data_IF_411785904146
#
_entry.id   IF_411785904146
#
_cell.length_a   1.000
_cell.length_b   1.000
_cell.length_c   1.000
_cell.angle_alpha   90.00
_cell.angle_beta   90.00
_cell.angle_gamma   90.00
#
_symmetry.space_group_name_H-M   'P 1'
#
loop_
_entity.id
_entity.type
_entity.pdbx_description
1 polymer ?
#
# COMPACT_ATOMS: atom_id res chain seq x y z
N UNK A 1 30.27 -1.73 -66.60
CA UNK A 1 29.62 -1.08 -67.27
C UNK A 1 28.38 -1.95 -67.58
N UNK A 2 27.33 -1.62 -66.39
CA UNK A 2 25.89 -0.83 -67.33
C UNK A 2 25.31 -0.37 -65.65
N UNK A 3 24.93 0.57 -66.40
CA UNK A 3 23.91 1.74 -64.72
C UNK A 3 22.50 1.92 -65.22
N UNK A 4 22.35 1.62 -63.63
CA UNK A 4 20.55 1.25 -63.61
C UNK A 4 20.30 2.39 -62.86
N UNK A 5 19.06 3.21 -63.23
CA UNK A 5 18.50 4.39 -62.11
C UNK A 5 18.24 4.28 -61.09
N UNK A 6 18.54 5.21 -60.18
CA UNK A 6 17.88 5.52 -58.67
C UNK A 6 16.81 6.18 -59.09
N UNK A 7 15.14 5.57 -59.18
CA UNK A 7 13.93 6.26 -58.56
C UNK A 7 14.30 6.82 -56.90
N UNK A 8 13.65 8.14 -57.01
CA UNK A 8 13.69 8.83 -55.96
C UNK A 8 12.11 8.97 -55.96
N UNK A 9 11.77 8.44 -54.52
CA UNK A 9 10.74 8.53 -53.65
C UNK A 9 10.47 9.92 -52.79
N UNK A 10 9.30 10.34 -52.78
CA UNK A 10 9.07 11.46 -51.97
C UNK A 10 8.82 11.45 -51.05
N UNK A 11 10.07 11.64 -49.74
CA UNK A 11 9.71 11.62 -48.76
C UNK A 11 8.45 12.40 -47.81
N UNK A 12 7.74 11.46 -47.52
CA UNK A 12 7.12 11.63 -46.43
C UNK A 12 6.91 12.93 -45.28
N UNK A 13 6.50 13.69 -45.16
CA UNK A 13 7.01 14.88 -43.83
C UNK A 13 5.92 14.23 -42.86
N UNK A 14 6.80 13.74 -41.86
CA UNK A 14 6.82 13.26 -40.83
C UNK A 14 6.54 14.57 -39.59
N UNK A 15 4.94 14.35 -39.64
CA UNK A 15 4.53 15.76 -38.45
C UNK A 15 4.80 15.15 -37.13
N UNK A 16 5.43 16.27 -36.86
CA UNK A 16 6.34 15.96 -35.12
C UNK A 16 5.62 16.28 -34.33
N UNK A 17 4.77 15.37 -33.79
CA UNK A 17 3.80 15.45 -32.36
C UNK A 17 4.72 16.36 -31.62
N UNK A 18 4.54 17.33 -30.90
CA UNK A 18 4.88 18.39 -29.83
C UNK A 18 4.49 17.34 -28.90
N UNK A 19 5.15 16.61 -28.20
CA UNK A 19 4.93 15.76 -27.11
C UNK A 19 5.32 16.85 -25.98
N UNK A 20 4.50 17.35 -25.23
CA UNK A 20 4.54 18.05 -23.98
C UNK A 20 5.22 17.36 -23.12
N UNK A 21 6.32 17.33 -22.52
CA UNK A 21 7.30 16.40 -21.94
C UNK A 21 6.32 16.40 -20.35
N UNK A 22 5.98 14.85 -19.73
CA UNK A 22 5.39 14.63 -18.46
C UNK A 22 5.89 15.55 -17.83
N UNK A 23 5.01 16.11 -16.52
CA UNK A 23 5.58 16.94 -15.22
C UNK A 23 6.72 16.02 -14.58
N UNK A 24 7.62 16.63 -14.42
CA UNK A 24 8.89 16.06 -13.65
C UNK A 24 8.25 15.35 -12.29
N UNK A 25 8.22 13.82 -11.85
CA UNK A 25 8.19 14.16 -10.94
C UNK A 25 7.94 14.85 -9.68
N UNK A 26 7.38 15.05 -8.74
CA UNK A 26 7.19 16.30 -7.91
C UNK A 26 6.40 17.91 -8.18
N UNK A 27 6.28 18.13 -9.51
CA UNK A 27 5.62 19.32 -9.89
C UNK A 27 4.55 19.12 -9.90
N UNK A 28 3.54 20.07 -9.23
CA UNK A 28 2.13 20.19 -9.64
C UNK A 28 2.21 21.40 -9.96
N UNK A 29 1.43 21.46 -10.57
CA UNK A 29 0.77 22.93 -11.41
C UNK A 29 0.47 23.90 -10.54
N UNK A 30 0.88 25.21 -10.44
CA UNK A 30 0.34 26.19 -9.43
C UNK A 30 0.95 26.21 -8.27
N UNK A 31 1.58 25.17 -7.45
CA UNK A 31 2.39 24.62 -6.23
C UNK A 31 3.84 25.04 -6.95
N UNK A 32 4.50 26.11 -5.68
CA UNK A 32 5.83 26.67 -5.58
C UNK A 32 6.69 27.01 -4.43
N UNK A 33 7.48 25.60 -4.02
CA UNK A 33 8.31 25.76 -2.44
C UNK A 33 9.54 26.53 -2.86
N UNK A 34 10.19 27.27 -2.14
CA UNK A 34 11.18 28.38 -2.31
C UNK A 34 11.92 26.63 -2.16
N UNK A 35 13.81 27.55 -2.90
CA UNK A 35 14.45 26.89 -2.69
C UNK A 35 15.42 26.80 -1.46
N UNK A 36 15.41 25.59 -0.62
CA UNK A 36 15.75 25.11 0.82
C UNK A 36 16.69 24.04 0.60
N UNK A 37 17.88 24.14 1.49
CA UNK A 37 19.08 23.04 1.96
C UNK A 37 17.61 22.36 3.23
N UNK A 38 17.52 21.06 2.64
CA UNK A 38 17.08 20.19 3.55
C UNK A 38 17.66 19.24 4.09
N UNK A 39 17.60 18.74 5.46
CA UNK A 39 18.47 17.96 5.70
C UNK A 39 17.97 16.22 5.75
N UNK A 40 16.67 15.96 5.96
CA UNK A 40 15.97 14.81 5.77
C UNK A 40 15.25 15.36 4.25
N UNK A 41 15.23 14.37 3.05
CA UNK A 41 14.56 14.38 1.85
C UNK A 41 13.52 13.35 2.39
N UNK A 42 11.89 13.55 1.54
CA UNK A 42 10.94 13.10 1.66
C UNK A 42 10.66 12.78 0.45
N UNK A 43 9.99 11.29 0.34
CA UNK A 43 9.53 10.59 -0.96
C UNK A 43 8.58 9.68 -0.61
N UNK A 44 7.52 10.29 -1.93
CA UNK A 44 6.11 9.33 -1.54
C UNK A 44 6.75 7.84 -2.03
N UNK A 45 6.09 6.80 -1.20
CA UNK A 45 6.05 5.55 -1.65
C UNK A 45 4.80 4.82 -2.42
N UNK A 46 5.12 4.71 -3.40
CA UNK A 46 3.63 4.05 -4.15
C UNK A 46 2.81 5.22 -5.11
N UNK A 47 2.14 4.76 -5.15
CA UNK A 47 0.63 6.08 -6.13
C UNK A 47 0.31 7.06 -5.52
N UNK A 48 0.67 7.81 -6.16
CA UNK A 48 -0.69 9.25 -5.38
C UNK A 48 -1.43 8.63 -4.65
N UNK A 49 -1.54 9.65 -3.49
CA UNK A 49 -3.21 9.08 -2.47
C UNK A 49 -4.54 9.17 -3.28
N UNK A 50 -5.09 8.49 -2.97
CA UNK A 50 -6.54 8.60 -3.74
C UNK A 50 -7.61 8.61 -2.04
N UNK A 51 -8.33 9.93 -2.06
CA UNK A 51 -9.25 10.16 -1.13
C UNK A 51 -10.66 9.27 -1.23
N UNK A 52 -11.07 8.43 -0.23
CA UNK A 52 -12.09 7.27 -0.55
C UNK A 52 -12.80 7.70 0.92
N UNK A 53 -14.35 7.33 0.75
CA UNK A 53 -15.14 7.16 1.75
C UNK A 53 -15.41 6.22 2.63
N UNK A 54 -14.89 6.76 3.66
CA UNK A 54 -15.24 5.42 4.86
C UNK A 54 -16.57 5.31 5.77
N UNK A 55 -16.67 3.96 6.17
CA UNK A 55 -17.97 3.89 7.03
C UNK A 55 -18.57 4.98 7.32
N UNK A 56 -17.76 5.63 8.11
CA UNK A 56 -17.73 6.84 9.17
C UNK A 56 -18.10 8.13 8.41
N UNK A 57 -18.34 7.69 6.97
CA UNK A 57 -18.85 9.10 6.10
C UNK A 57 -18.37 9.87 5.86
N UNK A 58 -16.89 9.87 6.68
CA UNK A 58 -15.72 10.95 6.02
C UNK A 58 -15.20 10.34 5.11
N UNK A 59 -14.01 11.12 4.09
CA UNK A 59 -12.96 10.94 2.93
C UNK A 59 -11.85 10.60 3.78
N UNK A 60 -11.12 9.52 3.61
CA UNK A 60 -9.79 8.94 4.15
C UNK A 60 -8.57 9.28 3.26
N UNK A 61 -7.66 9.67 3.90
CA UNK A 61 -6.51 9.57 2.89
C UNK A 61 -4.82 9.12 3.60
N UNK A 62 -4.57 7.97 2.82
CA UNK A 62 -3.76 7.47 3.36
C UNK A 62 -2.61 7.03 2.86
N UNK A 63 -1.32 7.31 2.77
CA UNK A 63 -0.37 7.24 2.04
C UNK A 63 1.21 6.98 2.99
N UNK A 64 1.95 6.86 2.48
CA UNK A 64 3.44 6.74 3.15
C UNK A 64 4.66 7.49 2.27
N UNK A 65 5.32 7.89 3.24
CA UNK A 65 6.93 9.12 2.76
C UNK A 65 8.13 8.41 2.99
N UNK A 66 8.89 8.12 2.36
CA UNK A 66 10.28 7.63 2.81
C UNK A 66 11.58 9.19 3.11
N UNK A 67 11.43 8.90 4.66
CA UNK A 67 12.68 10.34 5.14
C UNK A 67 13.56 9.70 4.90
N UNK A 68 14.36 10.66 4.19
CA UNK A 68 16.18 9.90 4.06
C UNK A 68 16.93 11.28 4.77
N UNK A 69 17.68 10.56 5.94
CA UNK A 69 18.60 12.01 6.29
C UNK A 69 20.47 11.85 5.42
N UNK A 70 20.18 12.60 4.15
CA UNK A 70 21.18 12.76 3.31
C UNK A 70 22.67 13.76 3.93
N UNK A 71 22.35 13.95 5.23
CA UNK A 71 23.90 14.14 5.67
C UNK A 71 24.65 13.29 6.76
N UNK A 72 25.47 13.88 6.82
CA UNK A 72 26.55 13.37 8.46
C UNK A 72 26.15 13.64 9.84
N UNK A 73 24.79 14.48 9.84
CA UNK A 73 24.72 15.06 11.45
C UNK A 73 23.55 13.85 11.42
N UNK A 74 22.78 13.55 12.85
CA UNK A 74 22.01 13.02 13.18
C UNK A 74 20.76 14.12 13.04
N UNK A 75 19.55 13.40 12.26
CA UNK A 75 18.20 14.40 12.19
C UNK A 75 17.36 13.73 13.27
N UNK A 76 16.22 14.50 13.80
CA UNK A 76 14.92 14.38 14.82
C UNK A 76 13.50 14.88 14.00
N UNK A 77 12.67 13.89 13.82
CA UNK A 77 11.66 15.27 13.38
C UNK A 77 10.87 15.22 14.67
N UNK A 78 10.12 16.54 14.81
CA UNK A 78 9.99 16.77 15.69
C UNK A 78 8.31 16.93 15.79
N UNK A 79 7.54 17.57 14.53
CA UNK A 79 6.66 18.06 13.83
C UNK A 79 6.23 17.32 12.55
N UNK A 80 5.58 17.03 12.34
CA UNK A 80 4.81 17.11 10.60
C UNK A 80 3.66 17.80 10.54
N UNK A 81 3.17 18.60 9.58
CA UNK A 81 1.89 19.44 9.24
C UNK A 81 1.38 18.88 7.97
N UNK A 82 0.42 18.44 7.57
CA UNK A 82 -0.07 18.51 6.15
C UNK A 82 -0.22 19.77 5.84
N UNK A 83 -0.08 20.51 4.45
CA UNK A 83 -0.52 21.46 4.24
C UNK A 83 -1.58 21.61 2.65
N UNK A 84 -2.25 22.32 2.74
CA UNK A 84 -2.41 22.94 1.33
C UNK A 84 -1.53 23.03 0.41
N UNK A 85 -1.26 22.39 -0.82
CA UNK A 85 -0.37 22.87 -1.84
C UNK A 85 -0.42 23.97 -1.82
N UNK A 86 -1.55 25.45 -2.28
CA UNK A 86 -1.63 26.35 -3.23
C UNK A 86 -1.78 27.05 -1.75
N UNK A 87 -2.20 26.92 -0.33
CA UNK A 87 -2.08 27.70 0.57
C UNK A 87 -1.36 26.64 1.86
N UNK A 88 0.16 26.92 2.17
CA UNK A 88 0.86 26.29 2.88
C UNK A 88 0.21 26.70 4.40
N UNK A 89 -0.24 28.42 4.68
CA UNK A 89 -0.65 28.63 5.63
C UNK A 89 -2.18 28.04 6.42
N UNK A 90 -2.80 26.62 5.41
CA UNK A 90 -3.61 25.91 5.80
C UNK A 90 -3.45 24.81 6.40
N UNK A 91 -3.06 24.31 7.18
CA UNK A 91 -2.85 22.92 7.91
C UNK A 91 -4.18 22.46 7.78
N UNK A 92 -3.98 20.93 7.30
CA UNK A 92 -4.60 19.87 7.14
C UNK A 92 -5.03 18.69 8.22
N UNK A 93 -3.69 18.38 8.48
CA UNK A 93 -3.78 17.65 9.42
C UNK A 93 -2.17 17.67 10.38
N UNK A 94 -1.69 17.47 11.41
CA UNK A 94 -0.72 17.95 12.05
C UNK A 94 -0.34 16.34 12.86
N UNK A 95 0.77 16.19 13.03
CA UNK A 95 1.30 14.96 13.43
C UNK A 95 2.83 15.54 14.66
N UNK A 96 2.22 15.52 16.19
CA UNK A 96 3.56 15.71 16.88
C UNK A 96 4.68 14.63 16.95
N UNK A 97 5.61 14.95 17.68
CA UNK A 97 6.48 13.99 17.88
C UNK A 97 5.99 13.02 18.71
N UNK A 98 5.10 12.78 19.79
CA UNK A 98 4.44 11.59 20.36
C UNK A 98 3.79 11.12 19.59
N UNK A 99 2.79 11.72 18.45
CA UNK A 99 2.17 10.44 17.33
C UNK A 99 3.40 9.80 16.30
N UNK A 100 4.14 10.62 15.88
CA UNK A 100 5.16 10.25 15.41
C UNK A 100 5.84 8.50 16.19
N UNK A 101 6.24 9.09 17.01
CA UNK A 101 6.95 7.47 18.05
C UNK A 101 6.21 7.94 19.24
N UNK A 102 5.57 7.11 19.59
CA UNK A 102 4.58 7.28 21.10
C UNK A 102 5.40 6.48 21.87
N UNK A 103 5.71 7.52 23.12
CA UNK A 103 6.50 6.61 24.42
C UNK A 103 5.56 5.86 24.65
N UNK A 104 4.17 5.47 24.87
CA UNK A 104 3.62 4.50 25.39
C UNK A 104 3.06 3.27 24.37
N UNK A 105 3.58 3.61 23.38
CA UNK A 105 3.51 2.28 22.54
C UNK A 105 4.72 1.38 22.78
N UNK A 106 3.95 0.24 23.43
CA UNK A 106 4.71 -0.95 24.38
C UNK A 106 5.37 -1.77 23.38
N UNK A 107 5.20 -1.90 22.08
CA UNK A 107 5.44 -2.83 21.03
C UNK A 107 5.75 -2.03 20.02
N UNK A 108 5.79 -0.68 19.76
CA UNK A 108 6.32 0.06 18.70
C UNK A 108 5.47 0.01 17.65
N UNK A 109 4.26 -0.62 17.60
CA UNK A 109 3.04 -0.90 16.58
C UNK A 109 2.26 0.48 16.20
N UNK A 110 2.22 0.95 17.14
CA UNK A 110 1.07 2.37 16.66
C UNK A 110 2.25 3.82 16.42
N UNK A 111 3.03 3.24 16.28
CA UNK A 111 4.48 4.53 15.95
C UNK A 111 4.27 4.31 14.18
N UNK A 112 3.90 6.00 13.97
CA UNK A 112 3.81 6.27 12.25
C UNK A 112 5.62 6.59 12.11
N UNK A 113 6.15 6.62 12.69
CA UNK A 113 7.43 6.45 12.16
C UNK A 113 8.04 5.43 12.34
N UNK A 114 8.65 4.68 11.07
CA UNK A 114 8.99 3.29 11.17
C UNK A 114 10.70 3.35 10.76
N UNK A 115 11.40 2.15 11.10
CA UNK A 115 12.67 2.08 10.19
C UNK A 115 12.00 1.75 8.64
N UNK A 116 12.68 1.43 7.88
CA UNK A 116 12.47 1.31 6.46
C UNK A 116 12.79 -0.15 6.61
N UNK A 117 11.99 -1.61 5.90
CA UNK A 117 10.83 -0.79 5.29
C UNK A 117 9.74 -0.77 6.12
N UNK A 118 9.63 -1.31 7.57
CA UNK A 118 8.29 -1.55 8.22
C UNK A 118 8.38 -1.63 10.06
N UNK A 119 10.36 -1.67 10.19
CA UNK A 119 10.97 -2.32 11.43
C UNK A 119 10.25 -1.10 12.49
N UNK A 120 10.13 -1.61 13.96
CA UNK A 120 9.82 -0.57 14.92
C UNK A 120 10.85 0.72 15.34
N UNK A 121 11.22 1.43 15.50
CA UNK A 121 11.76 2.97 16.40
C UNK A 121 11.25 2.95 17.58
N UNK A 122 12.12 3.30 18.61
CA UNK A 122 11.93 3.85 20.05
C UNK A 122 11.96 5.91 20.15
N UNK A 123 12.22 6.04 18.84
CA UNK A 123 12.86 7.54 18.95
C UNK A 123 12.42 8.12 17.66
N UNK A 124 12.24 9.27 17.44
CA UNK A 124 12.40 10.40 16.26
C UNK A 124 13.60 10.50 15.95
N UNK A 125 14.51 9.69 15.97
CA UNK A 125 15.75 9.82 15.72
C UNK A 125 16.13 9.77 14.29
N UNK A 126 16.69 10.11 12.84
CA UNK A 126 17.11 9.28 11.80
C UNK A 126 18.18 9.36 11.68
N UNK A 127 19.20 8.56 12.34
CA UNK A 127 20.91 8.67 12.47
C UNK A 127 21.64 8.85 10.50
N UNK A 128 22.58 10.10 10.97
CA UNK A 128 23.35 9.48 9.08
C UNK A 128 22.76 8.58 7.90
N UNK A 129 22.56 9.01 7.09
CA UNK A 129 22.78 8.16 5.74
C UNK A 129 21.75 7.37 6.16
N UNK A 130 20.83 7.22 7.31
CA UNK A 130 19.68 6.18 7.08
C UNK A 130 18.35 6.81 6.72
N UNK A 131 17.67 6.09 6.67
CA UNK A 131 15.91 5.85 6.04
C UNK A 131 15.25 5.37 6.97
N UNK A 132 14.18 5.90 7.35
CA UNK A 132 12.50 5.87 7.98
C UNK A 132 11.48 6.17 6.79
N UNK A 133 10.44 5.21 7.34
CA UNK A 133 9.00 5.17 6.80
C UNK A 133 8.21 5.91 7.74
N UNK A 134 7.22 7.23 7.15
CA UNK A 134 6.14 7.37 8.12
C UNK A 134 4.78 7.14 7.22
N UNK A 135 3.81 6.91 8.16
CA UNK A 135 2.52 6.87 7.85
C UNK A 135 1.56 7.75 7.88
N UNK A 136 1.19 8.27 7.06
CA UNK A 136 -0.03 9.65 7.12
C UNK A 136 -1.09 9.08 6.92
N UNK A 137 -1.64 9.06 7.84
CA UNK A 137 -3.45 9.49 7.61
C UNK A 137 -4.03 10.31 8.00
N UNK A 138 -5.23 11.02 7.08
CA UNK A 138 -6.42 11.70 8.00
C UNK A 138 -7.54 11.68 7.36
N UNK A 139 -8.48 12.21 7.76
CA UNK A 139 -9.65 12.79 6.59
C UNK A 139 -10.45 13.65 6.89
N UNK A 140 -11.12 13.81 5.78
CA UNK A 140 -11.87 15.03 5.45
C UNK A 140 -13.33 15.03 5.23
N UNK A 141 -13.60 15.92 6.16
CA UNK A 141 -15.29 15.61 6.16
C UNK A 141 -16.42 15.64 4.66
N UNK A 142 -15.53 16.49 3.15
CA UNK A 142 -16.17 16.27 2.66
C UNK A 142 -14.81 16.40 1.55
N UNK A 143 -15.02 15.66 0.07
CA UNK A 143 -14.27 15.61 -1.24
C UNK A 143 -13.65 16.69 -1.43
N UNK A 144 -14.79 18.05 -1.83
CA UNK A 144 -14.46 19.50 -2.74
C UNK A 144 -13.51 19.92 -1.40
N UNK A 145 -12.75 19.61 -0.25
CA UNK A 145 -11.86 20.03 0.89
C UNK A 145 -10.12 19.49 0.76
N UNK A 146 -10.33 18.43 -0.31
CA UNK A 146 -9.01 17.53 -0.70
C UNK A 146 -8.50 18.82 -1.48
N UNK A 147 -7.32 19.45 -1.42
CA UNK A 147 -6.39 19.58 -2.45
C UNK A 147 -6.23 18.93 -3.87
N UNK A 148 -5.57 19.67 -4.43
CA UNK A 148 -4.84 19.28 -6.04
C UNK A 148 -3.91 18.07 -5.55
N UNK A 149 -2.96 18.86 -4.23
CA UNK A 149 -1.74 18.33 -3.72
C UNK A 149 -1.29 19.10 -2.27
N UNK A 150 -0.76 18.13 -1.35
CA UNK A 150 0.06 18.56 -0.16
C UNK A 150 0.93 18.72 -0.26
N UNK A 151 1.65 19.45 0.09
CA UNK A 151 2.97 19.51 1.33
C UNK A 151 2.91 19.16 2.78
N UNK A 152 4.55 19.13 2.97
CA UNK A 152 4.43 18.59 4.24
C UNK A 152 5.52 19.48 5.25
N UNK A 153 5.14 20.52 5.93
CA UNK A 153 6.40 20.84 6.05
C UNK A 153 6.46 20.56 7.81
N UNK A 154 7.96 20.06 7.81
CA UNK A 154 8.68 19.64 8.64
C UNK A 154 9.76 20.43 9.58
N UNK A 155 9.41 19.66 10.70
CA UNK A 155 9.86 20.63 11.83
C UNK A 155 10.72 19.63 12.92
N UNK A 156 12.18 20.08 13.20
CA UNK A 156 12.58 19.07 14.01
C UNK A 156 14.41 19.59 14.55
N UNK A 157 15.22 18.91 14.45
CA UNK A 157 16.48 19.34 14.20
C UNK A 157 16.89 18.00 13.56
N UNK A 158 18.78 18.81 12.52
CA UNK A 158 19.12 18.53 12.24
C UNK A 158 20.58 18.90 11.33
N UNK A 159 21.31 18.64 9.70
CA UNK A 159 22.11 19.80 9.61
C UNK A 159 21.15 21.11 8.90
N UNK A 160 21.33 22.10 9.43
CA UNK A 160 21.12 23.23 9.22
C UNK A 160 21.74 24.38 7.82
N UNK A 161 22.78 23.72 7.23
CA UNK A 161 23.51 23.66 6.21
C UNK A 161 24.17 22.49 5.67
N UNK A 162 24.65 22.61 4.35
CA UNK A 162 25.46 22.09 4.03
C UNK A 162 26.72 21.80 4.70
N UNK A 163 27.57 22.91 5.44
CA UNK A 163 28.67 22.45 5.91
C UNK A 163 28.46 22.15 8.11
N UNK A 164 26.95 22.64 8.24
CA UNK A 164 26.71 21.82 9.32
C UNK A 164 27.69 20.79 9.93
N UNK A 165 28.65 20.96 11.27
CA UNK A 165 28.48 19.61 11.52
C UNK A 165 27.91 19.27 13.19
N UNK A 166 27.29 20.10 13.45
CA UNK A 166 26.54 19.55 14.63
C UNK A 166 24.91 20.05 14.23
N UNK A 167 23.84 19.23 14.82
CA UNK A 167 22.59 19.31 14.49
C UNK A 167 21.66 21.07 15.10
N UNK A 168 21.07 21.34 14.25
CA UNK A 168 20.46 22.82 14.43
C UNK A 168 18.97 22.49 13.90
N UNK A 169 18.25 23.54 14.20
CA UNK A 169 16.44 23.84 14.45
C UNK A 169 16.42 23.74 12.67
N UNK A 170 15.57 22.89 12.21
CA UNK A 170 15.27 22.25 11.00
C UNK A 170 13.57 23.03 10.90
N UNK A 171 13.41 23.78 9.86
CA UNK A 171 12.00 24.11 9.22
C UNK A 171 12.02 24.09 7.99
N UNK A 172 10.95 23.78 6.93
CA UNK A 172 10.86 24.15 5.60
C UNK A 172 10.21 22.65 5.12
N UNK A 173 9.35 23.54 3.90
CA UNK A 173 7.87 22.86 2.96
C UNK A 173 9.06 21.68 2.38
N UNK A 174 8.47 20.73 1.95
CA UNK A 174 8.93 19.59 1.23
C UNK A 174 8.19 19.55 -0.14
N UNK A 175 8.63 18.64 -1.17
CA UNK A 175 7.95 19.15 -2.35
C UNK A 175 6.54 18.32 -2.85
N UNK A 176 5.79 18.84 -3.64
CA UNK A 176 4.56 18.57 -3.11
C UNK A 176 4.47 17.11 -3.47
N UNK A 177 2.96 16.40 -2.94
CA UNK A 177 2.52 15.38 -3.17
C UNK A 177 1.09 14.99 -3.79
N UNK A 178 0.68 15.16 -4.99
CA UNK A 178 -0.02 15.08 -5.86
C UNK A 178 -1.14 14.60 -5.38
N UNK A 179 -2.39 14.71 -5.33
CA UNK A 179 -3.67 13.74 -4.91
C UNK A 179 -3.74 12.86 -6.07
N UNK A 180 -4.39 11.56 -6.10
CA UNK A 180 -4.75 10.46 -6.98
C UNK A 180 -6.37 11.30 -8.13
N UNK A 181 -6.67 11.27 -9.05
CA UNK A 181 -7.69 11.90 -10.00
C UNK A 181 -8.67 10.68 -10.36
N UNK A 182 -8.27 9.40 -9.65
CA UNK A 182 -8.80 8.15 -9.53
C UNK A 182 -10.09 7.71 -9.73
N UNK A 183 -11.04 7.15 -10.27
CA UNK A 183 -12.04 6.82 -9.52
C UNK A 183 -11.84 5.88 -8.42
N UNK A 184 -12.58 6.15 -7.23
CA UNK A 184 -12.34 4.68 -6.34
C UNK A 184 -13.22 3.34 -6.81
N UNK A 185 -12.49 2.22 -7.28
CA UNK A 185 -13.38 1.24 -7.48
C UNK A 185 -14.74 1.23 -6.61
N UNK A 186 -15.87 0.57 -7.05
CA UNK A 186 -16.77 0.37 -6.30
C UNK A 186 -17.36 -1.69 -6.42
N UNK A 187 -17.06 -2.42 -5.71
CA UNK A 187 -17.13 -3.70 -6.15
C UNK A 187 -18.33 -4.33 -4.89
N UNK A 188 -18.64 -5.77 -5.39
CA UNK A 188 -19.27 -6.26 -4.54
C UNK A 188 -18.82 -6.91 -3.63
N UNK A 189 -18.87 -7.54 -2.27
CA UNK A 189 -18.48 -8.39 -1.50
C UNK A 189 -17.72 -9.92 -1.83
N UNK A 190 -16.88 -10.06 -1.70
CA UNK A 190 -15.91 -11.01 -1.80
C UNK A 190 -16.69 -12.29 -1.21
N UNK A 191 -17.60 -12.42 -0.13
CA UNK A 191 -17.84 -13.58 0.59
C UNK A 191 -19.19 -12.87 1.31
N UNK A 192 -20.40 -14.05 1.59
CA UNK A 192 -21.71 -14.40 1.56
C UNK A 192 -22.02 -14.37 2.84
N UNK A 193 -22.87 -14.31 3.41
CA UNK A 193 -24.09 -14.93 4.40
C UNK A 193 -23.56 -13.53 5.83
N UNK A 194 -23.74 -14.37 6.87
CA UNK A 194 -23.62 -13.21 8.42
C UNK A 194 -22.15 -13.61 8.97
N UNK A 195 -22.25 -13.10 10.19
CA UNK A 195 -21.19 -12.55 10.82
C UNK A 195 -19.48 -12.98 10.21
N UNK A 196 -19.72 -12.42 9.62
CA UNK A 196 -18.22 -11.69 8.97
C UNK A 196 -17.30 -10.59 9.55
N UNK A 197 -16.06 -10.80 10.20
CA UNK A 197 -15.52 -9.46 10.40
C UNK A 197 -14.24 -9.29 9.47
N UNK A 198 -14.37 -8.05 9.04
CA UNK A 198 -13.17 -7.23 8.45
C UNK A 198 -12.44 -6.83 9.49
N UNK A 199 -10.40 -7.82 9.51
CA UNK A 199 -9.99 -6.85 9.95
C UNK A 199 -8.64 -6.73 9.48
N UNK A 200 -7.68 -6.15 10.00
CA UNK A 200 -6.09 -6.12 9.61
C UNK A 200 -6.56 -4.54 8.32
N UNK A 201 -7.71 -3.67 8.38
CA UNK A 201 -7.93 -3.15 7.22
C UNK A 201 -7.30 -1.62 7.81
N UNK A 202 -7.27 -1.21 6.87
CA UNK A 202 -7.10 0.62 6.83
C UNK A 202 -7.66 1.37 7.91
N UNK A 203 -7.14 2.41 8.66
CA UNK A 203 -5.73 3.03 7.74
C UNK A 203 -5.05 2.75 9.56
N UNK A 204 -5.41 2.65 10.83
CA UNK A 204 -3.98 2.63 11.82
C UNK A 204 -2.78 2.00 11.41
N UNK A 205 -1.39 2.69 11.97
CA UNK A 205 -0.68 2.57 11.52
C UNK A 205 -0.08 0.67 12.56
N UNK A 206 -0.68 0.40 13.22
CA UNK A 206 -0.45 -0.37 14.30
C UNK A 206 -1.16 -1.90 13.38
N UNK A 207 -2.15 -1.86 12.33
CA UNK A 207 -2.32 -3.05 11.63
C UNK A 207 -1.13 -3.70 10.75
N UNK A 208 -1.34 -4.74 10.52
CA UNK A 208 -0.21 -5.65 9.50
C UNK A 208 -0.10 -4.98 8.53
N UNK A 209 -1.41 -4.73 7.90
CA UNK A 209 -1.50 -4.40 6.31
C UNK A 209 -1.08 -3.45 6.42
N UNK A 210 -1.74 -1.94 6.72
CA UNK A 210 -1.11 -1.03 6.89
C UNK A 210 0.11 -0.46 6.83
N UNK A 211 1.24 -1.46 7.64
CA UNK A 211 2.20 -1.13 7.67
C UNK A 211 3.38 -1.85 6.93
N UNK A 212 2.96 -2.43 5.69
CA UNK A 212 3.28 -3.67 5.21
C UNK A 212 4.45 -3.25 3.48
N UNK A 213 5.03 -2.34 4.20
CA UNK A 213 6.31 -1.76 2.90
C UNK A 213 7.26 -2.96 2.80
N UNK A 214 7.40 -3.04 1.56
CA UNK A 214 8.69 -4.02 1.01
C UNK A 214 9.38 -3.38 0.15
N UNK A 215 10.40 -4.10 -0.47
CA UNK A 215 11.06 -3.66 -1.60
C UNK A 215 11.00 -5.01 -2.33
N UNK A 216 10.16 -4.35 -3.45
CA UNK A 216 10.41 -5.38 -4.85
C UNK A 216 10.29 -4.46 -6.36
N UNK A 217 11.37 -5.64 -6.99
CA UNK A 217 11.71 -4.66 -8.23
C UNK A 217 12.54 -3.38 -8.33
N UNK A 218 13.17 -2.80 -7.46
CA UNK A 218 13.96 -2.02 -6.84
C UNK A 218 12.84 -0.84 -6.72
N UNK A 219 11.49 -0.85 -5.92
CA UNK A 219 10.84 -0.32 -5.63
C UNK A 219 10.32 -0.49 -4.32
N UNK A 220 10.31 0.91 -3.35
CA UNK A 220 9.55 0.55 -2.11
C UNK A 220 8.10 0.38 -2.68
N UNK A 221 6.95 -0.39 -1.61
CA UNK A 221 5.44 -0.78 -2.31
C UNK A 221 4.58 -1.36 -1.31
N UNK A 222 3.73 -0.62 -0.88
CA UNK A 222 2.82 -0.73 0.24
C UNK A 222 1.82 -1.24 -0.55
N UNK A 223 1.79 -2.83 -1.00
CA UNK A 223 0.62 -3.67 -2.10
C UNK A 223 -0.74 -3.58 -1.12
N UNK A 224 -0.40 -4.01 0.59
CA UNK A 224 -1.17 -4.28 1.63
C UNK A 224 -2.00 -3.25 2.09
N UNK A 225 -1.65 -2.05 1.93
CA UNK A 225 -1.97 -0.79 2.55
C UNK A 225 -3.87 -0.97 2.70
N UNK A 226 -4.72 -1.11 2.15
CA UNK A 226 -6.02 -1.25 2.19
C UNK A 226 -6.56 -2.95 2.63
N UNK A 227 -5.45 -3.39 1.96
CA UNK A 227 -6.22 -5.08 2.41
C UNK A 227 -6.69 -5.63 3.45
N UNK A 228 -7.80 -6.21 3.51
CA UNK A 228 -8.81 -6.88 4.40
C UNK A 228 -8.44 -8.48 4.19
N UNK A 229 -8.53 -9.04 5.70
CA UNK A 229 -8.29 -10.13 6.16
C UNK A 229 -10.06 -10.27 7.18
N UNK A 230 -10.84 -11.26 6.15
CA UNK A 230 -11.59 -11.55 5.91
C UNK A 230 -11.93 -12.95 6.70
N UNK A 231 -12.54 -12.83 8.38
CA UNK A 231 -13.44 -14.00 8.87
C UNK A 231 -14.88 -13.99 9.41
N UNK A 232 -14.98 -15.34 9.74
CA UNK A 232 -16.34 -15.55 10.14
C UNK A 232 -16.28 -15.88 11.76
N UNK A 233 -17.44 -15.63 12.27
CA UNK A 233 -17.59 -16.14 13.87
C UNK A 233 -18.57 -16.84 13.53
N UNK A 234 -18.60 -17.61 14.68
CA UNK A 234 -20.25 -18.31 15.01
C UNK A 234 -21.07 -17.32 15.81
N UNK A 235 -22.04 -17.63 16.45
CA UNK A 235 -23.66 -16.90 16.94
C UNK A 235 -22.82 -16.30 18.25
N UNK A 236 -22.00 -17.19 18.93
CA UNK A 236 -21.44 -16.56 20.16
C UNK A 236 -20.27 -15.70 19.40
N UNK A 237 -20.11 -15.36 18.68
CA UNK A 237 -18.62 -14.68 18.13
C UNK A 237 -17.13 -15.02 18.29
N UNK A 238 -17.32 -16.20 18.23
CA UNK A 238 -16.10 -17.42 18.38
C UNK A 238 -15.14 -17.35 16.67
N UNK A 239 -14.20 -17.39 16.50
CA UNK A 239 -13.84 -18.14 15.09
C UNK A 239 -13.02 -19.25 14.86
N UNK A 240 -13.62 -19.98 15.76
CA UNK A 240 -13.19 -21.29 15.98
C UNK A 240 -14.18 -22.10 17.01
N UNK A 241 -14.31 -23.84 16.21
CA UNK A 241 -15.35 -24.54 17.85
C UNK A 241 -14.13 -25.92 17.83
N UNK A 242 -14.73 -26.47 18.55
CA UNK A 242 -13.62 -27.26 19.56
C UNK A 242 -11.99 -27.09 19.67
N UNK A 243 -11.40 -28.00 18.36
CA UNK A 243 -9.56 -27.53 18.57
C UNK A 243 -9.49 -26.68 17.25
N UNK A 244 -8.50 -25.70 18.26
CA UNK A 244 -8.04 -24.67 17.68
C UNK A 244 -6.58 -25.14 16.59
N UNK A 245 -5.93 -26.04 17.00
CA UNK A 245 -5.22 -26.48 16.25
C UNK A 245 -5.49 -27.62 14.56
N UNK A 246 -6.86 -27.16 14.54
CA UNK A 246 -7.28 -28.26 13.51
C UNK A 246 -7.81 -26.64 12.17
N UNK A 247 -7.58 -26.92 10.92
CA UNK A 247 -8.46 -25.82 9.61
C UNK A 247 -9.78 -25.85 9.73
N UNK A 248 -10.26 -27.04 10.30
CA UNK A 248 -11.66 -27.52 9.94
C UNK A 248 -12.62 -27.10 11.30
N UNK A 249 -11.97 -26.77 12.11
CA UNK A 249 -12.38 -26.19 13.56
C UNK A 249 -12.69 -24.12 13.14
N UNK A 250 -12.40 -23.97 12.35
CA UNK A 250 -12.63 -22.69 11.96
C UNK A 250 -13.89 -22.15 11.27
N UNK A 251 -14.54 -21.43 11.60
CA UNK A 251 -16.05 -20.86 11.28
C UNK A 251 -16.30 -20.89 9.25
N UNK A 252 -14.68 -20.03 9.18
CA UNK A 252 -14.45 -19.42 7.81
C UNK A 252 -14.36 -20.70 7.13
N UNK A 253 -12.99 -21.20 7.50
CA UNK A 253 -12.98 -22.66 6.72
C UNK A 253 -13.76 -23.14 5.40
N UNK A 254 -13.23 -23.08 4.28
CA UNK A 254 -14.09 -24.11 3.16
C UNK A 254 -15.24 -22.74 3.01
N UNK A 255 -15.56 -22.35 3.17
CA UNK A 255 -16.51 -21.35 2.80
C UNK A 255 -16.14 -20.58 1.47
N UNK A 256 -17.13 -19.92 0.88
CA UNK A 256 -16.91 -19.71 -0.68
C UNK A 256 -16.65 -18.85 -0.85
N UNK A 257 -15.71 -17.98 -2.10
CA UNK A 257 -15.04 -16.96 -2.01
C UNK A 257 -15.53 -16.36 -3.24
N UNK A 258 -15.84 -15.14 -3.68
CA UNK A 258 -17.07 -14.54 -5.16
C UNK A 258 -16.28 -13.75 -5.27
N UNK A 259 -15.85 -13.86 -7.00
CA UNK A 259 -15.81 -12.35 -7.59
C UNK A 259 -16.50 -10.97 -7.33
N UNK A 260 -15.82 -10.26 -7.04
CA UNK A 260 -16.88 -8.95 -6.64
C UNK A 260 -17.36 -8.21 -7.67
N UNK A 261 -16.73 -8.84 -9.21
CA UNK A 261 -17.46 -7.75 -10.21
C UNK A 261 -17.52 -8.60 -11.62
N UNK A 262 -17.57 -8.28 -12.46
CA UNK A 262 -17.41 -9.13 -14.03
C UNK A 262 -16.03 -8.90 -14.71
N UNK A 263 -14.57 -9.71 -14.52
CA UNK A 263 -13.82 -9.73 -14.67
C UNK A 263 -13.19 -10.76 -15.36
N UNK A 264 -11.49 -10.50 -15.93
CA UNK A 264 -11.22 -11.74 -16.23
C UNK A 264 -10.07 -12.16 -15.30
N UNK A 265 -9.84 -13.43 -15.53
CA UNK A 265 -8.65 -14.23 -14.62
C UNK A 265 -7.76 -13.71 -14.91
N UNK A 266 -6.37 -13.26 -14.16
CA UNK A 266 -5.20 -13.25 -14.72
C UNK A 266 -3.90 -14.41 -14.33
N UNK A 267 -4.75 -14.30 -12.68
CA UNK A 267 -3.23 -15.83 -12.15
C UNK A 267 -3.88 -16.62 -11.08
N UNK A 268 -3.83 -17.47 -11.12
CA UNK A 268 -4.25 -18.41 -9.93
C UNK A 268 -2.80 -19.23 -9.86
N UNK A 269 -2.47 -19.34 -8.71
CA UNK A 269 -2.08 -20.56 -7.73
C UNK A 269 -2.97 -21.54 -7.04
N UNK A 270 -2.25 -22.60 -7.73
CA UNK A 270 -3.45 -23.66 -6.42
C UNK A 270 -2.59 -24.75 -6.47
N UNK A 271 -2.59 -25.55 -5.25
CA UNK A 271 -2.44 -26.73 -4.68
C UNK A 271 -0.87 -26.25 -3.93
N UNK A 272 -0.79 -25.87 -3.22
CA UNK A 272 0.09 -25.42 -1.88
C UNK A 272 -1.06 -25.95 -0.77
N UNK A 273 -0.34 -26.76 -0.38
CA UNK A 273 -0.86 -27.87 1.20
C UNK A 273 -0.87 -26.61 2.51
N UNK A 274 -1.75 -26.98 3.15
CA UNK A 274 -2.53 -25.57 4.33
C UNK A 274 -1.50 -26.18 5.54
N UNK A 275 -1.60 -25.18 5.75
CA UNK A 275 -0.71 -24.32 7.54
C UNK A 275 -1.11 -25.26 8.47
N UNK A 276 -0.66 -25.43 9.63
CA UNK A 276 -0.60 -25.84 10.78
C UNK A 276 -1.47 -24.57 11.43
N UNK A 277 -2.49 -24.44 11.87
CA UNK A 277 -3.26 -23.09 12.51
C UNK A 277 -2.34 -22.83 13.72
N UNK A 278 -2.21 -21.39 14.28
CA UNK A 278 -1.23 -20.79 14.95
C UNK A 278 0.65 -20.51 14.61
N UNK A 279 0.89 -21.25 13.79
CA UNK A 279 1.93 -21.06 12.91
C UNK A 279 2.22 -20.05 11.72
N UNK A 280 2.86 -18.62 11.99
CA UNK A 280 2.88 -18.12 10.79
C UNK A 280 3.97 -18.46 10.16
N UNK A 281 4.50 -18.59 8.41
CA UNK A 281 5.45 -19.30 7.85
C UNK A 281 6.72 -18.21 8.15
N UNK A 282 6.56 -16.89 8.28
CA UNK A 282 7.13 -16.17 7.58
C UNK A 282 8.04 -15.74 8.99
N UNK A 283 7.45 -16.49 10.68
CA UNK A 283 7.99 -16.32 11.39
C UNK A 283 8.82 -17.11 12.06
N UNK A 284 8.70 -18.54 10.93
CA UNK A 284 9.74 -19.88 11.04
C UNK A 284 10.65 -19.77 10.23
N UNK A 285 12.12 -19.94 10.64
CA UNK A 285 13.03 -19.44 9.39
C UNK A 285 13.07 -20.78 8.34
N UNK A 286 12.61 -21.76 8.42
CA UNK A 286 12.52 -22.85 7.32
C UNK A 286 11.23 -22.74 6.86
N UNK A 287 10.21 -22.60 7.35
CA UNK A 287 9.10 -22.01 6.31
C UNK A 287 9.17 -21.03 5.61
N UNK A 288 9.93 -20.10 6.13
CA UNK A 288 10.47 -18.93 5.54
C UNK A 288 10.99 -18.75 4.51
N UNK A 289 12.23 -19.86 4.23
CA UNK A 289 12.66 -20.02 3.72
C UNK A 289 12.31 -20.56 1.76
N UNK A 290 11.17 -21.31 2.33
CA UNK A 290 10.20 -21.39 1.22
C UNK A 290 9.01 -20.69 0.29
N UNK A 291 9.14 -19.63 1.47
CA UNK A 291 8.01 -18.48 0.93
C UNK A 291 9.05 -17.69 -0.39
N UNK A 292 8.07 -17.18 -1.51
CA UNK A 292 8.57 -16.69 -2.23
C UNK A 292 7.68 -15.17 -2.83
N UNK A 293 8.23 -14.50 -4.17
CA UNK A 293 6.88 -13.61 -4.52
C UNK A 293 6.05 -14.05 -4.99
N UNK A 294 6.03 -15.24 -5.72
CA UNK A 294 4.96 -15.79 -6.40
C UNK A 294 3.69 -16.50 -5.77
N UNK A 295 4.63 -16.70 -4.15
CA UNK A 295 3.39 -17.86 -3.59
C UNK A 295 3.27 -17.64 -1.86
N UNK A 296 3.75 -16.72 -1.76
CA UNK A 296 4.00 -15.60 -0.22
C UNK A 296 1.97 -15.73 0.21
N UNK A 297 1.30 -15.45 -0.89
CA UNK A 297 -0.38 -14.94 -0.48
C UNK A 297 -0.38 -16.58 -0.41
N UNK A 298 -0.32 -17.69 -0.80
CA UNK A 298 -0.76 -19.29 -0.93
C UNK A 298 -1.56 -19.33 -2.04
N UNK A 299 -2.51 -20.03 -2.20
CA UNK A 299 -2.96 -20.49 -3.56
C UNK A 299 -3.87 -19.56 -3.68
N UNK A 300 -3.87 -18.99 -4.59
CA UNK A 300 -4.65 -17.66 -4.78
C UNK A 300 -5.33 -17.54 -6.66
N UNK A 301 -6.69 -16.45 -6.49
CA UNK A 301 -7.29 -15.78 -7.81
C UNK A 301 -6.57 -14.54 -7.86
N UNK A 302 -6.29 -13.85 -9.05
CA UNK A 302 -6.30 -12.61 -9.76
C UNK A 302 -7.16 -12.29 -10.48
N UNK A 303 -8.15 -11.18 -10.41
CA UNK A 303 -8.90 -10.85 -11.38
C UNK A 303 -8.35 -9.49 -11.74
N UNK A 304 -8.47 -8.95 -13.22
CA UNK A 304 -8.49 -8.09 -13.96
C UNK A 304 -9.92 -7.44 -14.13
N UNK A 305 -10.20 -6.72 -13.15
CA UNK A 305 -11.42 -5.54 -12.94
C UNK A 305 -11.97 -4.71 -14.45
N UNK A 306 -10.50 -4.39 -15.10
CA UNK A 306 -10.62 -3.39 -16.25
C UNK A 306 -10.16 -2.10 -15.53
N UNK A 307 -9.97 -1.17 -16.42
CA UNK A 307 -9.24 0.28 -15.65
C UNK A 307 -8.42 0.56 -14.81
N UNK A 308 -7.26 -0.63 -15.07
CA UNK A 308 -5.63 -0.58 -13.82
C UNK A 308 -6.33 -1.34 -12.64
N UNK A 309 -7.53 -1.65 -12.26
CA UNK A 309 -8.10 -2.28 -11.55
C UNK A 309 -7.74 -4.17 -11.08
N UNK A 310 -7.18 -4.47 -10.16
CA UNK A 310 -6.88 -5.96 -10.36
C UNK A 310 -7.61 -6.22 -8.84
N UNK A 311 -8.23 -7.51 -8.34
CA UNK A 311 -8.84 -7.94 -7.38
C UNK A 311 -7.98 -9.31 -6.97
N UNK A 312 -7.53 -9.59 -5.72
CA UNK A 312 -6.37 -10.78 -5.25
C UNK A 312 -7.58 -11.16 -4.19
N UNK A 313 -7.75 -12.79 -3.99
CA UNK A 313 -8.49 -13.36 -3.23
C UNK A 313 -6.95 -14.33 -3.24
N UNK A 314 -6.53 -14.86 -1.47
CA UNK A 314 -5.52 -15.43 -0.96
C UNK A 314 -5.65 -16.35 -0.39
N UNK A 315 -4.83 -17.31 0.33
CA UNK A 315 -4.75 -18.28 0.93
C UNK A 315 -5.94 -19.40 1.37
N UNK A 316 -6.58 -19.69 -0.04
CA UNK A 316 -7.47 -20.28 -0.43
C UNK A 316 -6.80 -22.25 -0.23
N UNK A 317 -7.77 -23.23 -0.07
CA UNK A 317 -7.84 -24.20 0.19
C UNK A 317 -7.04 -25.18 -1.71
N UNK A 318 -5.95 -25.53 -1.09
CA UNK A 318 -5.31 -26.53 -2.22
C UNK A 318 -6.53 -27.66 -2.69
N UNK A 319 -6.41 -26.95 -3.93
CA UNK A 319 -7.58 -28.14 -5.05
C UNK A 319 -8.97 -27.65 -5.07
N UNK A 320 -9.02 -26.23 -4.42
CA UNK A 320 -10.27 -25.52 -4.29
C UNK A 320 -10.68 -24.82 -5.62
N UNK A 321 -9.54 -23.60 -6.23
CA UNK A 321 -9.56 -23.11 -7.22
C UNK A 321 -10.63 -23.57 -8.67
N UNK A 322 -11.96 -23.28 -8.85
CA UNK A 322 -12.70 -23.68 -9.88
C UNK A 322 -12.17 -22.96 -11.17
N UNK A 323 -11.19 -21.62 -11.30
CA UNK A 323 -10.94 -21.05 -12.69
C UNK A 323 -9.77 -21.22 -13.08
N UNK A 324 -9.31 -20.65 -14.09
CA UNK A 324 -7.83 -20.63 -14.75
C UNK A 324 -7.51 -19.20 -15.38
N UNK A 325 -6.29 -18.95 -15.50
CA UNK A 325 -6.12 -17.57 -16.31
C UNK A 325 -6.86 -17.46 -17.34
N UNK A 326 -7.39 -16.51 -18.14
CA UNK A 326 -8.26 -16.47 -19.45
C UNK A 326 -9.55 -16.71 -19.16
N UNK A 327 -10.11 -17.22 -18.16
CA UNK A 327 -11.59 -17.48 -17.47
C UNK A 327 -12.17 -16.22 -17.66
N UNK A 328 -13.03 -15.85 -18.24
CA UNK A 328 -14.17 -14.63 -17.56
C UNK A 328 -15.14 -15.28 -16.45
N UNK A 329 -15.25 -14.54 -15.52
CA UNK A 329 -15.95 -14.77 -14.48
C UNK A 329 -17.13 -13.67 -14.37
N UNK A 330 -18.34 -13.76 -13.57
CA UNK A 330 -19.55 -12.93 -13.61
C UNK A 330 -19.52 -12.48 -12.02
N UNK A 331 -19.83 -11.36 -11.24
CA UNK A 331 -20.28 -10.98 -10.04
C UNK A 331 -20.84 -12.25 -9.21
N UNK A 332 -20.54 -12.59 -8.09
CA UNK A 332 -20.73 -13.24 -7.39
C UNK A 332 -20.38 -14.82 -7.61
N UNK A 333 -19.66 -14.68 -8.88
CA UNK A 333 -19.78 -16.45 -9.15
C UNK A 333 -18.44 -16.85 -8.03
N UNK A 334 -18.78 -18.49 -7.71
CA UNK A 334 -17.69 -19.24 -6.88
C UNK A 334 -16.17 -19.18 -7.21
N UNK A 335 -14.99 -18.39 -7.11
CA UNK A 335 -14.06 -18.94 -7.44
C UNK A 335 -12.97 -19.97 -6.97
N UNK A 336 -13.55 -20.32 -5.56
CA UNK A 336 -12.71 -21.18 -4.73
C UNK A 336 -13.36 -21.33 -3.11
N UNK A 337 -12.29 -21.95 -2.17
CA UNK A 337 -12.38 -22.08 -0.83
C UNK A 337 -11.59 -20.86 -0.25
N UNK A 338 -12.23 -20.63 1.44
CA UNK A 338 -11.42 -20.14 1.84
C UNK A 338 -10.43 -21.04 2.76
N UNK A 339 -9.11 -20.75 2.84
CA UNK A 339 -7.86 -21.57 3.76
C UNK A 339 -7.58 -21.35 4.49
N UNK A 340 -5.96 -21.58 4.36
CA UNK A 340 -4.79 -21.16 5.23
C UNK A 340 -3.73 -21.86 4.79
N UNK A 341 -3.06 -21.19 3.21
CA UNK A 341 -2.10 -21.57 2.93
C UNK A 341 -1.06 -20.17 2.53
N UNK A 342 0.11 -20.21 2.78
CA UNK A 342 0.81 -19.41 2.03
C UNK A 342 1.26 -18.15 3.58
N UNK A 343 1.69 -17.54 3.77
CA UNK A 343 2.08 -16.58 5.04
C UNK A 343 0.68 -16.36 5.69
N UNK A 344 0.21 -17.35 6.08
CA UNK A 344 -1.35 -17.20 7.07
C UNK A 344 -1.22 -18.40 7.86
N UNK A 345 -1.11 -17.53 9.23
CA UNK A 345 -1.14 -18.41 10.56
C UNK A 345 -2.85 -19.51 10.48
N UNK A 346 -3.65 -18.44 10.51
CA UNK A 346 -5.17 -19.33 10.55
C UNK A 346 -6.01 -18.71 9.25
N UNK A 347 -7.21 -19.71 9.41
CA UNK A 347 -8.26 -19.59 8.28
C UNK A 347 -8.54 -18.05 8.32
N UNK A 348 -8.71 -17.67 6.90
CA UNK A 348 -9.17 -16.62 6.40
C UNK A 348 -9.19 -15.91 4.88
N UNK A 349 -10.00 -14.92 4.74
CA UNK A 349 -9.45 -14.30 3.43
C UNK A 349 -9.09 -13.05 3.26
N UNK A 350 -7.67 -13.34 2.70
CA UNK A 350 -7.01 -12.28 2.82
C UNK A 350 -7.37 -11.41 1.26
N UNK A 351 -7.87 -9.94 1.03
CA UNK A 351 -8.13 -10.23 0.18
C UNK A 351 -8.18 -7.99 0.34
N UNK A 352 -7.40 -7.94 -1.58
CA UNK A 352 -7.03 -6.52 -1.71
C UNK A 352 -7.84 -6.08 -3.15
N UNK A 353 -7.66 -4.83 -3.29
CA UNK A 353 -7.52 -4.03 -5.01
C UNK A 353 -6.45 -3.82 -5.22
N UNK A 354 -5.59 -3.56 -6.07
CA UNK A 354 -4.41 -3.40 -6.74
C UNK A 354 -4.59 -2.68 -8.14
N UNK A 355 -3.26 -1.84 -8.43
CA UNK A 355 -3.41 -1.69 -9.70
C UNK A 355 -2.22 -2.36 -10.51
N UNK A 356 -2.14 -3.74 -10.50
CA UNK A 356 -1.09 -4.52 -11.18
C UNK A 356 -1.73 -6.27 -10.74
N UNK A 357 -1.26 -6.86 -11.91
CA UNK A 357 -1.40 -8.52 -11.27
C UNK A 357 -0.85 -8.92 -10.43
N UNK A 358 0.21 -8.12 -9.71
CA UNK A 358 1.26 -8.61 -9.14
C UNK A 358 1.23 -8.67 -7.55
N UNK A 359 1.07 -8.95 -6.70
CA UNK A 359 0.54 -9.03 -5.43
C UNK A 359 1.38 -8.20 -4.31
N UNK A 360 2.97 -8.53 -4.77
CA UNK A 360 4.13 -7.51 -4.15
C UNK A 360 4.62 -6.37 -4.56
N UNK A 361 4.39 -5.99 -5.90
CA UNK A 361 4.93 -5.30 -6.87
C UNK A 361 4.22 -4.29 -6.91
N UNK A 362 2.53 -4.29 -7.09
CA UNK A 362 1.33 -3.49 -7.62
C UNK A 362 1.42 -2.47 -5.92
N UNK A 363 0.84 -1.31 -6.35
CA UNK A 363 0.26 -0.66 -5.14
C UNK A 363 -1.21 -1.10 -4.81
N UNK A 364 -1.52 -0.59 -3.37
CA UNK A 364 -2.79 -0.74 -2.82
C UNK A 364 -4.09 0.39 -3.69
N UNK A 365 -5.35 0.17 -3.70
CA UNK A 365 -6.33 0.54 -4.11
C UNK A 365 -7.18 0.79 -2.88
N UNK A 366 -7.79 1.50 -2.23
CA UNK A 366 -8.69 1.44 -1.33
C UNK A 366 -10.24 1.28 -1.76
#
# INVERSE_FOLDING_TARGET
RVLADAATEPAAAESAATTTPAPAAGSVAGVSVPDAFTALTMTPIGNPPLPFKGTDGKYHVAYDLQLTNATKVPASVDKIDVVDGTDPSKVIASFSAAELVDPDCVFGDCNRLRDLPAGYVDTAQIPPQESRVVFIDFTLDSLDQAPDAVLHHLYGTGAASPASGEPGPIDYLTTPVAFSTRTVPIIAPPVRGENWVALNGCCEPGFPHRSSVMSVNDKLNNSQRFAIDWKRTNDEGEFFTGDRNHNESYVDYGAEILAVADATVVSVLDGMEANAPGVLPASNPELASKLTVENVDGNHVVLDLGDGVFAMYAHMISGSVTVKPGDTVTEGQVLGKLGNTGNANASHLHFQLMDGPSLLEADSLP
#
